data_IF_014750146047
#
_entry.id   IF_014750146047
#
_cell.length_a   1.000
_cell.length_b   1.000
_cell.length_c   1.000
_cell.angle_alpha   90.00
_cell.angle_beta   90.00
_cell.angle_gamma   90.00
#
_symmetry.space_group_name_H-M   'P 1'
#
loop_
_entity.id
_entity.type
_entity.pdbx_description
1 polymer ?
#
# COMPACT_ATOMS: atom_id res chain seq x y z
N UNK A 1 15.96 -35.42 34.98
CA UNK A 1 15.96 -34.31 35.94
C UNK A 1 17.16 -33.51 34.93
N UNK A 2 17.60 -33.70 34.39
CA UNK A 2 18.80 -32.99 33.28
C UNK A 2 18.52 -32.23 31.80
N UNK A 3 17.58 -33.32 31.67
CA UNK A 3 17.34 -32.82 30.13
C UNK A 3 16.50 -31.76 30.58
N UNK A 4 15.37 -31.73 31.37
CA UNK A 4 14.48 -30.40 31.61
C UNK A 4 15.02 -28.69 32.32
N UNK A 5 16.83 -29.50 32.81
CA UNK A 5 17.00 -28.17 33.40
C UNK A 5 17.38 -27.51 31.82
N UNK A 6 18.75 -28.63 30.85
CA UNK A 6 19.18 -28.44 30.22
C UNK A 6 17.97 -27.44 29.17
N UNK A 7 16.79 -28.12 28.78
CA UNK A 7 15.63 -27.32 28.06
C UNK A 7 15.69 -25.77 28.90
N UNK A 8 15.15 -25.72 30.22
CA UNK A 8 15.19 -24.33 30.86
C UNK A 8 16.45 -23.34 30.45
N UNK A 9 17.44 -24.32 30.47
CA UNK A 9 19.04 -23.43 30.18
C UNK A 9 18.58 -23.25 28.74
N UNK A 10 18.30 -23.75 27.82
CA UNK A 10 18.64 -23.10 26.21
C UNK A 10 17.32 -22.89 25.64
N UNK A 11 16.24 -21.95 27.14
CA UNK A 11 14.83 -21.27 27.16
C UNK A 11 15.59 -19.65 27.40
N UNK A 12 16.51 -19.88 28.28
CA UNK A 12 17.28 -18.61 29.23
C UNK A 12 18.02 -18.60 28.09
N UNK A 13 18.91 -18.70 26.98
CA UNK A 13 19.39 -18.49 25.73
C UNK A 13 18.71 -17.99 24.65
N UNK A 14 17.69 -18.15 24.54
CA UNK A 14 16.86 -16.94 23.98
C UNK A 14 17.33 -15.45 23.42
N UNK A 15 17.69 -15.39 22.69
CA UNK A 15 18.27 -13.83 22.12
C UNK A 15 16.73 -12.79 22.28
N UNK A 16 17.71 -11.90 23.34
CA UNK A 16 16.48 -10.76 23.38
C UNK A 16 15.98 -10.48 22.03
N UNK A 17 14.19 -10.33 21.97
CA UNK A 17 13.49 -9.93 20.71
C UNK A 17 14.61 -8.23 20.60
N UNK A 18 14.36 -7.93 19.35
CA UNK A 18 15.00 -7.01 18.61
C UNK A 18 13.51 -5.89 18.52
N UNK A 19 12.67 -6.59 18.03
CA UNK A 19 11.02 -6.08 17.46
C UNK A 19 10.29 -6.51 18.30
N UNK A 20 9.46 -6.20 19.22
CA UNK A 20 8.32 -6.62 19.34
C UNK A 20 6.83 -6.17 18.59
N UNK A 21 6.46 -7.29 18.11
CA UNK A 21 5.66 -6.80 17.14
C UNK A 21 3.94 -6.82 18.16
N UNK A 22 3.29 -5.79 18.74
CA UNK A 22 2.23 -5.46 19.81
C UNK A 22 0.64 -4.95 19.14
N UNK A 23 0.13 -6.01 19.37
CA UNK A 23 -0.88 -6.19 18.16
C UNK A 23 -2.22 -5.91 19.41
N UNK A 24 -2.84 -4.94 19.93
CA UNK A 24 -4.06 -4.86 20.35
C UNK A 24 -5.23 -5.63 19.73
N UNK A 25 -5.82 -6.33 20.22
CA UNK A 25 -7.43 -6.96 19.50
C UNK A 25 -8.46 -6.04 19.82
N UNK A 26 -9.27 -5.70 19.36
CA UNK A 26 -10.10 -4.36 19.42
C UNK A 26 -11.41 -5.96 20.33
N UNK A 27 -12.70 -5.27 20.84
CA UNK A 27 -13.67 -5.21 21.44
C UNK A 27 -14.58 -4.32 21.73
N UNK A 28 -16.15 -5.40 22.00
CA UNK A 28 -17.25 -3.83 22.78
C UNK A 28 -17.19 -3.95 23.47
N UNK A 29 -16.98 -2.99 24.42
CA UNK A 29 -17.90 -2.81 26.06
C UNK A 29 -18.90 -3.48 26.36
N UNK A 30 -18.99 -4.19 26.98
CA UNK A 30 -20.47 -4.77 27.32
C UNK A 30 -21.08 -3.47 27.93
N UNK A 31 -22.07 -3.00 27.62
CA UNK A 31 -22.68 -2.35 28.95
C UNK A 31 -24.08 -2.69 29.17
N UNK A 32 -24.22 -2.83 30.57
CA UNK A 32 -25.43 -3.30 31.53
C UNK A 32 -26.07 -1.85 32.01
N UNK A 33 -27.12 -1.57 30.97
CA UNK A 33 -27.98 -0.42 31.18
C UNK A 33 -29.31 -1.10 32.55
N UNK A 34 -29.26 -0.93 33.59
CA UNK A 34 -29.94 -0.83 34.61
C UNK A 34 -30.31 0.61 35.04
N UNK A 35 -31.54 0.54 35.88
CA UNK A 35 -32.21 1.40 36.67
C UNK A 35 -32.10 1.40 37.94
N UNK A 36 -31.41 2.49 38.25
CA UNK A 36 -31.40 2.24 40.31
C UNK A 36 -32.48 3.00 40.44
N UNK A 37 -32.41 3.16 41.88
CA UNK A 37 -33.44 3.07 43.07
C UNK A 37 -34.48 4.01 42.67
N UNK A 38 -33.70 5.00 41.52
CA UNK A 38 -34.40 6.88 41.44
C UNK A 38 -34.62 6.49 40.53
N UNK A 39 -34.83 5.32 39.49
CA UNK A 39 -35.40 5.15 38.46
C UNK A 39 -34.50 6.15 37.16
N UNK A 40 -32.86 6.11 37.04
CA UNK A 40 -32.09 6.60 36.33
C UNK A 40 -31.21 5.34 35.86
N UNK A 41 -31.00 5.70 34.60
CA UNK A 41 -30.60 4.74 33.67
C UNK A 41 -29.33 4.89 33.66
N UNK A 42 -28.62 4.04 34.86
CA UNK A 42 -27.23 3.92 35.15
C UNK A 42 -26.54 2.69 33.93
N UNK A 43 -25.16 3.29 33.45
CA UNK A 43 -24.53 2.22 32.64
C UNK A 43 -23.23 1.66 33.80
N UNK A 44 -23.34 0.31 33.22
CA UNK A 44 -21.98 0.01 34.04
C UNK A 44 -21.09 -1.13 33.24
N UNK A 45 -20.18 -0.51 32.97
CA UNK A 45 -18.97 -1.16 32.03
C UNK A 45 -18.64 -2.53 32.65
N UNK A 46 -19.29 -4.18 32.35
CA UNK A 46 -18.74 -5.22 32.50
C UNK A 46 -17.46 -6.04 31.94
N UNK A 47 -16.71 -5.06 31.17
CA UNK A 47 -15.69 -5.67 30.06
C UNK A 47 -16.20 -5.44 28.63
N UNK A 48 -14.88 -6.33 27.97
CA UNK A 48 -14.82 -6.07 26.69
C UNK A 48 -15.44 -7.23 26.13
N UNK A 49 -16.65 -7.60 25.11
CA UNK A 49 -16.57 -8.80 24.57
C UNK A 49 -15.71 -8.57 23.20
N UNK A 50 -14.62 -9.77 23.23
CA UNK A 50 -13.86 -9.61 21.44
C UNK A 50 -14.47 -10.40 20.53
N UNK A 51 -14.50 -9.19 19.62
CA UNK A 51 -14.99 -10.00 18.24
C UNK A 51 -15.02 -11.56 18.23
N UNK A 52 -13.61 -11.93 18.71
CA UNK A 52 -13.31 -13.05 18.65
C UNK A 52 -12.44 -13.54 16.75
N UNK A 53 -12.44 -12.61 16.38
CA UNK A 53 -12.15 -12.29 14.60
C UNK A 53 -11.19 -11.39 14.55
N UNK A 54 -10.05 -12.14 14.12
CA UNK A 54 -8.87 -11.26 12.72
C UNK A 54 -9.38 -10.99 11.76
N UNK A 55 -9.89 -9.97 11.17
CA UNK A 55 -9.93 -10.05 9.53
C UNK A 55 -9.09 -10.63 8.81
N UNK A 56 -9.50 -11.42 7.78
CA UNK A 56 -9.06 -12.21 7.08
C UNK A 56 -7.57 -11.27 5.97
N UNK A 57 -8.32 -9.86 5.52
CA UNK A 57 -7.53 -9.12 5.46
C UNK A 57 -6.46 -8.92 6.09
N UNK A 58 -6.63 -8.64 6.98
CA UNK A 58 -5.07 -7.84 8.13
C UNK A 58 -4.26 -9.42 8.17
N UNK A 59 -5.03 -10.63 8.12
CA UNK A 59 -4.00 -11.73 8.48
C UNK A 59 -3.17 -12.11 6.84
N UNK A 60 -4.08 -11.68 6.32
CA UNK A 60 -3.68 -12.04 4.73
C UNK A 60 -2.36 -11.04 4.43
N UNK A 61 -2.10 -9.56 4.77
CA UNK A 61 -1.68 -8.26 5.14
C UNK A 61 -0.44 -8.57 5.96
N UNK A 62 -0.60 -9.33 7.09
CA UNK A 62 0.34 -9.63 7.73
C UNK A 62 1.60 -10.71 8.16
N UNK A 63 0.63 -12.00 6.65
CA UNK A 63 1.27 -12.80 6.24
C UNK A 63 2.47 -12.72 5.17
N UNK A 64 2.25 -11.47 4.29
CA UNK A 64 3.14 -10.67 3.29
C UNK A 64 4.17 -10.02 3.94
N UNK A 65 4.13 -10.19 5.14
CA UNK A 65 5.23 -8.97 5.30
C UNK A 65 6.91 -9.20 4.94
N UNK A 66 7.95 -8.62 4.70
CA UNK A 66 9.02 -8.77 4.62
C UNK A 66 10.11 -8.60 6.10
N UNK A 67 10.13 -9.26 6.98
CA UNK A 67 11.20 -8.87 8.06
C UNK A 67 12.10 -8.22 7.80
N UNK A 68 12.40 -6.99 8.91
CA UNK A 68 14.41 -6.66 8.30
C UNK A 68 14.83 -8.68 9.09
N UNK A 69 16.12 -8.60 7.86
CA UNK A 69 17.42 -9.52 7.78
C UNK A 69 17.89 -9.60 9.50
N UNK A 70 18.13 -10.70 10.00
CA UNK A 70 19.23 -11.03 10.98
C UNK A 70 18.35 -10.67 12.03
N UNK A 71 16.71 -10.06 12.34
CA UNK A 71 16.69 -9.12 13.21
C UNK A 71 15.51 -10.50 14.26
N UNK A 72 15.73 -10.23 15.34
CA UNK A 72 14.63 -11.48 15.95
C UNK A 72 13.94 -10.49 16.66
N UNK A 73 12.35 -11.43 16.21
CA UNK A 73 11.07 -10.65 16.49
C UNK A 73 10.10 -11.36 17.66
N UNK A 74 9.50 -10.84 18.51
CA UNK A 74 8.74 -11.47 19.01
C UNK A 74 6.96 -11.06 18.90
N UNK A 75 6.11 -11.47 19.17
CA UNK A 75 4.47 -11.30 19.35
C UNK A 75 4.10 -10.66 20.73
N UNK A 76 3.37 -9.69 20.69
CA UNK A 76 2.45 -9.74 21.89
C UNK A 76 0.72 -9.04 21.66
N UNK A 77 0.29 -10.16 22.05
CA UNK A 77 -1.22 -9.87 21.64
C UNK A 77 -2.37 -9.92 22.98
N UNK A 78 -2.79 -8.38 23.08
CA UNK A 78 -3.93 -8.39 24.42
C UNK A 78 -5.51 -8.24 23.21
N UNK A 79 -5.95 -8.94 24.04
CA UNK A 79 -7.42 -9.08 23.46
C UNK A 79 -8.40 -8.68 24.84
N UNK A 80 -9.86 -8.20 25.01
CA UNK A 80 -10.65 -8.02 25.22
C UNK A 80 -10.05 -6.78 26.63
N UNK A 81 -9.46 -5.46 26.39
CA UNK A 81 -9.39 -4.65 26.74
C UNK A 81 -9.74 -3.02 26.03
N UNK A 82 -9.67 -2.07 26.79
CA UNK A 82 -9.32 -0.64 25.91
C UNK A 82 -7.76 -0.65 24.95
N UNK A 83 -7.83 -0.30 24.52
CA UNK A 83 -6.15 0.17 23.47
C UNK A 83 -5.54 0.43 23.74
N UNK A 84 -5.47 1.50 24.26
CA UNK A 84 -4.57 2.51 25.16
C UNK A 84 -4.01 1.29 26.31
N UNK A 85 -4.90 0.68 27.12
CA UNK A 85 -4.41 -0.13 28.57
C UNK A 85 -4.12 -1.49 27.69
N UNK A 86 -4.30 -2.03 26.52
CA UNK A 86 -3.53 -2.82 25.84
C UNK A 86 -1.76 -2.53 25.46
N UNK A 87 -2.04 -1.47 25.04
CA UNK A 87 -0.60 -0.61 24.51
C UNK A 87 0.56 -0.39 25.58
N UNK A 88 -0.61 -0.30 26.80
CA UNK A 88 0.41 0.55 27.63
C UNK A 88 1.37 -1.12 28.23
N UNK A 89 0.12 -2.06 28.73
CA UNK A 89 0.49 -3.13 28.68
C UNK A 89 1.92 -3.91 28.55
N UNK A 90 1.28 -4.00 26.69
CA UNK A 90 2.39 -5.01 25.99
C UNK A 90 4.07 -3.77 25.62
N UNK A 91 3.51 -2.11 26.06
CA UNK A 91 4.96 -1.75 26.18
C UNK A 91 5.68 -1.61 27.47
N UNK A 92 4.99 -2.11 28.53
CA UNK A 92 5.78 -2.49 29.90
C UNK A 92 6.49 -4.03 29.67
N UNK A 93 5.83 -4.80 29.19
CA UNK A 93 6.25 -6.15 29.05
C UNK A 93 7.47 -6.10 27.95
N UNK A 94 7.42 -5.23 26.71
CA UNK A 94 8.33 -5.03 25.28
C UNK A 94 9.86 -4.49 26.68
N UNK A 95 9.54 -3.83 27.91
CA UNK A 95 10.71 -3.27 28.26
C UNK A 95 11.48 -3.95 29.11
N UNK A 96 10.11 -4.85 29.99
CA UNK A 96 10.85 -5.91 30.88
C UNK A 96 11.58 -7.07 29.92
N UNK A 97 11.35 -7.37 28.40
CA UNK A 97 11.66 -8.30 27.60
C UNK A 97 13.20 -7.58 27.31
N UNK A 98 13.34 -6.13 27.54
CA UNK A 98 14.83 -5.52 26.79
C UNK A 98 14.71 -5.74 25.34
N UNK A 99 13.24 -5.24 24.46
CA UNK A 99 13.77 -5.08 23.45
C UNK A 99 14.27 -3.95 23.35
N UNK A 100 14.78 -3.55 21.88
CA UNK A 100 14.91 -2.63 21.19
C UNK A 100 13.83 -1.88 20.84
N UNK A 101 12.92 -2.58 20.22
CA UNK A 101 11.55 -1.71 19.36
C UNK A 101 10.50 -2.49 19.83
N UNK A 102 9.45 -1.90 19.97
CA UNK A 102 7.89 -1.57 19.92
C UNK A 102 7.72 -1.50 18.30
N UNK A 103 6.36 -2.54 17.62
CA UNK A 103 5.90 -2.27 16.34
C UNK A 103 4.37 -2.41 17.10
N UNK A 104 3.64 -1.16 16.91
CA UNK A 104 1.94 -1.12 17.43
C UNK A 104 1.34 -1.44 16.11
N UNK A 105 0.70 -2.09 16.01
CA UNK A 105 -0.10 -2.82 14.90
C UNK A 105 -1.66 -3.20 14.91
N UNK A 106 -2.72 -1.84 14.52
CA UNK A 106 -3.82 -2.54 15.39
C UNK A 106 -4.21 -3.15 14.09
N UNK A 107 -5.61 -4.26 14.60
CA UNK A 107 -6.00 -5.08 13.84
C UNK A 107 -7.04 -5.09 12.58
N UNK A 108 -7.17 -3.88 12.22
CA UNK A 108 -7.64 -3.48 11.00
C UNK A 108 -6.94 -2.72 10.31
N UNK A 109 -5.75 -2.84 10.30
CA UNK A 109 -4.82 -1.69 9.53
C UNK A 109 -3.68 -2.86 8.32
N UNK A 110 -3.99 -2.01 7.92
CA UNK A 110 -3.40 -3.85 6.34
C UNK A 110 -2.29 -3.07 6.14
N UNK A 111 -0.66 -3.48 6.56
CA UNK A 111 0.22 -2.68 6.29
C UNK A 111 1.08 -3.05 4.93
N UNK A 112 2.00 -2.36 4.01
CA UNK A 112 1.90 -3.12 2.68
C UNK A 112 3.83 -3.89 3.40
N UNK A 113 3.92 -4.99 2.33
CA UNK A 113 4.67 -6.04 2.49
C UNK A 113 6.49 -5.46 3.29
N UNK A 114 6.98 -4.39 2.30
CA UNK A 114 7.99 -3.42 2.73
C UNK A 114 7.69 -2.56 4.04
N UNK A 115 6.75 -2.57 4.46
CA UNK A 115 6.09 -1.46 5.95
C UNK A 115 7.23 -1.94 7.12
N UNK A 116 7.39 -2.75 7.77
CA UNK A 116 7.76 -3.03 8.68
C UNK A 116 9.31 -2.65 8.44
N UNK A 117 10.09 -3.09 6.84
CA UNK A 117 11.48 -3.45 7.03
C UNK A 117 11.84 -1.75 6.70
N UNK A 118 11.17 -1.04 5.85
CA UNK A 118 11.22 0.50 5.94
C UNK A 118 11.45 1.20 7.22
N UNK A 119 10.09 1.02 7.75
CA UNK A 119 10.27 1.70 9.10
C UNK A 119 12.12 1.46 10.21
N UNK A 120 11.63 -0.04 10.17
CA UNK A 120 12.76 -0.19 10.78
C UNK A 120 14.36 0.13 10.48
N UNK A 121 14.42 0.07 8.88
CA UNK A 121 15.51 0.92 7.98
C UNK A 121 15.59 2.34 8.69
N UNK A 122 14.93 3.15 8.45
CA UNK A 122 14.84 4.54 9.20
C UNK A 122 15.51 4.89 10.30
N UNK A 123 14.54 3.15 11.30
CA UNK A 123 14.96 3.24 12.91
C UNK A 123 16.48 3.59 12.79
N UNK A 124 17.21 2.54 12.26
CA UNK A 124 18.28 2.29 12.49
C UNK A 124 19.56 3.49 11.65
N UNK A 125 19.04 4.57 10.71
CA UNK A 125 19.29 5.60 10.31
C UNK A 125 19.50 6.59 11.00
N UNK A 126 18.32 6.83 11.99
CA UNK A 126 17.72 7.64 12.71
C UNK A 126 17.98 7.22 14.18
N UNK A 127 19.41 7.60 14.96
CA UNK A 127 19.13 6.89 16.66
C UNK A 127 18.61 8.28 17.13
N UNK A 128 18.18 8.91 17.12
CA UNK A 128 17.52 10.41 17.82
C UNK A 128 15.88 10.03 17.70
N UNK A 129 15.61 9.62 16.43
CA UNK A 129 14.50 9.11 16.27
C UNK A 129 13.51 8.20 17.96
N UNK A 130 12.88 8.81 18.40
CA UNK A 130 11.62 8.45 18.89
C UNK A 130 10.71 6.91 18.58
N UNK A 131 10.02 7.62 17.47
CA UNK A 131 9.07 6.76 16.51
C UNK A 131 9.06 7.04 15.46
N UNK A 132 8.53 6.04 14.28
CA UNK A 132 8.29 6.27 12.95
C UNK A 132 7.37 5.38 12.65
N UNK A 133 5.66 6.26 11.94
CA UNK A 133 4.65 6.05 11.65
C UNK A 133 4.54 5.77 9.98
N UNK A 134 4.11 4.41 9.79
CA UNK A 134 3.50 4.70 8.53
C UNK A 134 2.35 5.61 8.48
N UNK A 135 1.45 5.78 6.99
CA UNK A 135 0.20 6.30 6.63
C UNK A 135 -1.10 5.38 6.65
N UNK A 136 -2.46 5.96 7.46
CA UNK A 136 -2.98 5.47 7.14
C UNK A 136 -4.99 6.18 7.22
N UNK A 137 -5.68 6.02 6.63
CA UNK A 137 -6.74 7.37 6.93
C UNK A 137 -7.59 7.02 7.94
N UNK A 138 -8.78 7.79 8.22
CA UNK A 138 -10.40 7.42 9.00
C UNK A 138 -10.92 6.65 7.81
N UNK A 139 -11.80 5.80 8.62
CA UNK A 139 -13.18 5.11 7.85
C UNK A 139 -13.94 5.73 7.54
N UNK A 140 -14.28 6.95 7.03
CA UNK A 140 -14.87 7.84 6.87
C UNK A 140 -14.91 8.80 4.82
N UNK A 141 -15.93 8.80 4.88
CA UNK A 141 -15.78 9.85 2.99
C UNK A 141 -16.34 10.96 3.26
N UNK A 142 -15.27 11.78 3.11
CA UNK A 142 -14.18 11.63 2.44
C UNK A 142 -13.40 11.16 3.72
N UNK A 143 -12.06 10.43 3.23
CA UNK A 143 -11.07 10.02 4.13
C UNK A 143 -10.17 10.63 4.33
N UNK A 144 -9.24 10.43 5.70
CA UNK A 144 -8.28 11.55 6.28
C UNK A 144 -7.34 11.50 6.71
N UNK A 145 -6.41 11.33 6.29
CA UNK A 145 -4.86 10.60 7.76
C UNK A 145 -4.72 10.96 8.41
N UNK A 146 -4.79 9.96 9.38
CA UNK A 146 -4.26 10.11 10.94
C UNK A 146 -2.88 10.36 11.01
N UNK A 147 -2.70 12.00 10.64
CA UNK A 147 -1.43 12.34 10.95
C UNK A 147 -1.65 13.70 11.28
N UNK A 148 -1.08 14.41 12.28
CA UNK A 148 -0.95 15.44 13.03
C UNK A 148 -0.22 16.39 13.00
N UNK A 149 0.64 17.81 12.43
CA UNK A 149 1.71 18.22 12.10
C UNK A 149 1.49 19.26 13.27
N UNK A 150 0.72 19.47 13.63
CA UNK A 150 0.65 20.56 15.12
C UNK A 150 -0.23 20.42 15.53
N UNK A 151 -0.01 20.72 16.81
CA UNK A 151 -0.88 20.89 17.99
C UNK A 151 -2.66 21.78 17.71
N UNK A 152 -3.67 21.07 17.85
CA UNK A 152 -5.40 21.46 18.07
C UNK A 152 -5.48 21.97 16.27
N UNK A 153 -4.89 21.13 15.21
CA UNK A 153 -5.12 21.19 14.03
C UNK A 153 -5.73 19.76 13.50
N UNK A 154 -6.85 19.43 12.70
CA UNK A 154 -7.26 18.30 11.76
C UNK A 154 -6.12 17.56 11.86
N UNK A 155 -6.08 16.63 10.87
CA UNK A 155 -5.23 15.87 10.07
C UNK A 155 -5.02 16.68 8.70
N UNK A 156 -4.07 16.19 8.77
CA UNK A 156 -2.88 17.12 7.43
C UNK A 156 -2.42 16.37 6.17
N UNK A 157 -2.70 16.82 5.29
CA UNK A 157 -2.21 16.45 4.04
C UNK A 157 -0.96 17.09 3.21
N UNK A 158 -0.98 18.23 4.06
CA UNK A 158 0.31 18.88 3.48
C UNK A 158 1.81 18.11 3.86
N UNK A 159 1.95 16.80 4.27
CA UNK A 159 2.78 16.02 4.27
C UNK A 159 2.87 15.42 3.25
N UNK A 160 4.44 14.66 2.53
CA UNK A 160 4.55 13.94 1.33
C UNK A 160 4.11 12.37 1.34
N UNK A 161 3.51 11.91 0.41
CA UNK A 161 3.31 10.78 0.39
C UNK A 161 3.38 10.29 -1.08
N UNK A 162 3.53 9.04 -1.07
CA UNK A 162 3.92 8.38 -2.54
C UNK A 162 5.33 8.05 -2.28
N UNK A 163 5.56 7.55 -3.63
CA UNK A 163 7.18 6.81 -4.49
C UNK A 163 7.95 7.49 -3.87
N UNK A 164 8.69 7.98 -2.96
CA UNK A 164 9.78 9.57 -3.29
C UNK A 164 9.83 9.97 -2.18
N UNK A 165 8.28 9.95 -1.39
CA UNK A 165 8.57 10.99 -0.35
C UNK A 165 9.34 10.32 1.07
N UNK A 166 10.13 11.76 1.86
CA UNK A 166 11.16 11.45 2.73
C UNK A 166 10.46 11.49 4.30
N UNK A 167 10.40 10.92 4.81
CA UNK A 167 10.11 10.76 6.56
C UNK A 167 10.05 12.35 6.81
N UNK A 168 9.09 13.21 7.43
CA UNK A 168 9.07 13.93 7.85
C UNK A 168 8.72 14.17 9.63
N UNK A 169 8.95 15.27 10.16
CA UNK A 169 8.59 14.87 11.69
C UNK A 169 7.16 15.53 11.63
N UNK A 170 6.68 14.65 12.26
CA UNK A 170 4.90 15.17 12.60
C UNK A 170 4.92 15.46 14.35
N UNK A 171 3.53 15.98 14.87
CA UNK A 171 3.44 15.94 16.11
C UNK A 171 2.69 14.81 16.33
N UNK A 172 1.74 14.11 15.58
CA UNK A 172 1.41 13.08 16.29
C UNK A 172 0.58 12.21 15.26
N UNK A 173 0.32 10.53 15.14
CA UNK A 173 0.39 9.87 14.32
C UNK A 173 -0.79 8.60 15.28
N UNK A 174 -1.91 7.90 14.26
CA UNK A 174 -3.01 6.72 15.09
C UNK A 174 -1.30 5.95 15.16
N UNK A 175 -1.94 4.63 16.06
CA UNK A 175 -0.92 3.98 16.42
C UNK A 175 -0.92 2.29 15.36
N UNK A 176 -1.64 2.66 14.61
CA UNK A 176 -2.39 0.90 13.81
C UNK A 176 -0.77 0.87 13.05
N UNK A 177 -0.09 1.64 12.76
CA UNK A 177 1.39 1.36 12.13
C UNK A 177 2.26 1.72 12.61
N UNK A 178 3.17 2.13 13.99
CA UNK A 178 3.73 3.10 14.32
C UNK A 178 5.17 2.10 14.73
N UNK A 179 6.02 2.30 14.43
CA UNK A 179 7.16 1.72 15.15
C UNK A 179 8.42 2.47 16.08
N UNK A 180 8.07 2.16 17.40
CA UNK A 180 9.15 3.06 18.53
C UNK A 180 10.05 2.45 18.94
N UNK A 181 10.90 3.06 19.62
CA UNK A 181 12.15 2.79 20.30
C UNK A 181 11.57 2.54 21.81
N UNK A 182 12.34 1.41 22.32
CA UNK A 182 12.12 0.86 23.81
C UNK A 182 12.85 1.57 24.63
N UNK A 183 13.87 2.73 24.33
CA UNK A 183 14.90 2.95 25.35
C UNK A 183 14.27 4.84 25.22
N UNK A 184 13.65 5.54 24.24
CA UNK A 184 13.26 6.52 24.54
C UNK A 184 11.67 6.02 25.43
N UNK A 185 10.85 5.31 24.45
CA UNK A 185 9.80 5.43 26.19
C UNK A 185 9.71 5.44 27.63
N UNK A 186 11.44 4.73 27.72
CA UNK A 186 11.44 3.98 28.94
C UNK A 186 12.06 5.53 29.61
N UNK A 187 13.03 5.97 28.76
CA UNK A 187 13.39 7.59 28.99
C UNK A 187 12.53 8.46 29.85
N UNK A 188 11.25 8.78 28.72
CA UNK A 188 10.11 9.10 29.69
C UNK A 188 9.09 9.01 30.59
N UNK A 189 9.22 7.54 30.68
CA UNK A 189 8.49 6.73 31.80
C UNK A 189 9.97 7.05 33.49
N UNK A 190 10.52 6.72 33.18
CA UNK A 190 11.46 6.90 34.19
C UNK A 190 11.48 8.59 35.13
N UNK A 191 11.09 9.36 33.88
CA UNK A 191 11.33 11.02 34.76
C UNK A 191 9.65 11.25 34.81
N UNK A 192 8.72 10.23 34.36
CA UNK A 192 7.31 9.97 35.01
C UNK A 192 6.93 9.17 35.51
N UNK A 193 7.54 8.82 36.87
CA UNK A 193 6.93 7.42 37.56
C UNK A 193 5.07 7.50 37.56
N UNK A 194 4.74 6.49 37.49
CA UNK A 194 3.46 6.45 37.92
C UNK A 194 2.42 7.01 36.27
N UNK A 195 2.85 7.39 36.18
CA UNK A 195 2.29 8.31 34.51
C UNK A 195 1.69 7.71 33.32
N UNK A 196 1.20 6.78 32.97
CA UNK A 196 0.47 5.92 32.18
C UNK A 196 1.14 6.62 30.72
N UNK A 197 1.79 6.21 29.57
CA UNK A 197 2.19 6.85 28.61
C UNK A 197 1.18 6.75 27.50
N UNK A 198 0.05 5.69 27.35
CA UNK A 198 -1.28 5.57 26.63
C UNK A 198 -1.96 5.41 27.59
N UNK A 199 -2.53 6.50 27.81
CA UNK A 199 -3.69 7.81 28.33
C UNK A 199 -4.25 8.49 27.42
N UNK A 200 -5.77 8.43 27.16
CA UNK A 200 -6.35 9.90 26.79
C UNK A 200 -5.96 10.87 27.89
N UNK A 201 -6.17 12.12 26.94
CA UNK A 201 -5.56 13.53 27.57
C UNK A 201 -6.84 14.58 27.25
N UNK A 202 -7.18 14.87 28.10
CA UNK A 202 -8.03 16.47 28.44
C UNK A 202 -7.60 17.74 28.48
N UNK A 203 -6.87 18.29 27.04
CA UNK A 203 -6.16 19.37 27.02
C UNK A 203 -7.62 20.67 27.52
N UNK A 204 -7.01 21.21 28.19
CA UNK A 204 -7.68 21.94 28.83
C UNK A 204 -7.70 23.15 27.88
N UNK A 205 -9.05 23.66 27.08
CA UNK A 205 -8.97 25.18 26.24
C UNK A 205 -8.33 26.45 26.97
N UNK A 206 -7.48 26.83 25.87
CA UNK A 206 -6.78 28.10 26.56
C UNK A 206 -7.70 29.30 26.21
N UNK A 207 -8.75 29.38 26.03
CA UNK A 207 -9.71 29.93 25.79
C UNK A 207 -11.21 29.82 26.49
N UNK A 208 -11.18 29.18 27.17
CA UNK A 208 -12.47 28.35 27.74
C UNK A 208 -13.57 28.26 26.73
N UNK A 209 -13.56 27.23 25.89
CA UNK A 209 -14.46 26.92 24.87
C UNK A 209 -13.53 25.51 24.52
N UNK A 210 -14.80 24.63 25.24
CA UNK A 210 -14.60 22.98 24.80
C UNK A 210 -12.84 21.98 25.26
N UNK A 211 -12.89 21.60 25.70
CA UNK A 211 -11.20 20.48 25.66
C UNK A 211 -11.58 19.95 24.27
N UNK A 212 -9.75 20.34 24.26
CA UNK A 212 -9.74 18.90 22.74
C UNK A 212 -9.83 17.65 23.63
N UNK A 213 -9.82 16.54 23.39
CA UNK A 213 -9.63 15.33 23.78
C UNK A 213 -8.37 14.80 22.80
N UNK A 214 -7.32 14.54 23.21
CA UNK A 214 -6.26 13.97 22.17
C UNK A 214 -6.33 12.11 22.45
N UNK A 215 -6.71 11.71 21.91
CA UNK A 215 -6.60 10.21 21.77
C UNK A 215 -4.97 9.75 22.05
N UNK A 216 -5.39 8.27 23.46
CA UNK A 216 -3.91 8.06 23.56
C UNK A 216 -2.76 7.79 22.21
N UNK A 217 -2.98 7.66 21.62
CA UNK A 217 -2.07 7.69 20.19
C UNK A 217 -1.50 9.12 19.85
N UNK A 218 -1.90 10.02 19.73
CA UNK A 218 -1.40 11.50 19.35
C UNK A 218 -0.78 12.05 20.92
N UNK A 219 -1.29 11.58 22.02
CA UNK A 219 -0.87 11.85 23.54
C UNK A 219 0.93 11.36 23.22
N UNK A 220 0.53 10.05 22.80
CA UNK A 220 1.73 8.97 23.04
C UNK A 220 3.06 9.95 22.25
N UNK A 221 2.66 9.67 20.89
CA UNK A 221 4.16 10.60 19.88
C UNK A 221 4.24 12.28 20.69
N UNK A 222 3.17 12.85 21.25
CA UNK A 222 3.24 14.20 21.50
C UNK A 222 4.48 14.15 22.74
N UNK A 223 3.98 13.41 23.86
CA UNK A 223 4.58 12.86 25.09
C UNK A 223 6.71 12.54 24.75
N UNK A 224 6.73 11.99 23.63
CA UNK A 224 7.73 11.59 22.67
C UNK A 224 8.39 12.69 22.50
N UNK A 225 8.09 13.33 21.81
CA UNK A 225 8.51 15.04 21.50
C UNK A 225 8.91 15.66 22.07
N UNK A 226 8.52 16.08 23.32
CA UNK A 226 8.32 16.82 24.10
C UNK A 226 9.32 16.65 25.03
N UNK A 227 9.86 15.05 25.26
CA UNK A 227 11.08 14.22 25.59
C UNK A 227 12.46 14.46 24.86
N UNK A 228 12.29 15.29 24.03
CA UNK A 228 13.26 15.39 23.06
C UNK A 228 13.99 13.95 22.15
N UNK A 229 12.52 13.40 21.87
CA UNK A 229 12.70 11.46 21.29
C UNK A 229 11.41 12.07 19.95
N UNK A 230 11.91 12.77 18.98
CA UNK A 230 11.26 13.14 17.51
C UNK A 230 10.30 11.83 17.38
N UNK A 231 9.32 12.15 16.92
CA UNK A 231 8.51 11.20 16.22
C UNK A 231 7.92 11.52 14.32
N UNK A 232 8.03 10.85 13.67
CA UNK A 232 8.15 10.63 12.35
C UNK A 232 7.15 9.99 11.20
N UNK A 233 6.91 10.55 10.35
CA UNK A 233 6.14 9.84 9.34
C UNK A 233 6.97 9.44 8.00
N UNK A 234 6.82 8.06 7.65
CA UNK A 234 7.00 7.74 6.56
C UNK A 234 5.72 7.78 5.65
N UNK A 235 6.00 8.81 4.57
CA UNK A 235 4.83 9.07 3.17
C UNK A 235 4.86 7.49 2.51
N UNK A 236 6.27 7.19 1.81
CA UNK A 236 6.29 5.86 1.28
C UNK A 236 5.03 4.44 2.01
N UNK A 237 4.71 4.69 3.02
CA UNK A 237 4.87 3.48 3.84
C UNK A 237 2.59 3.93 3.51
N UNK A 238 1.91 3.03 2.85
CA UNK A 238 0.33 3.77 3.01
C UNK A 238 -0.46 2.36 3.22
N UNK A 239 -0.88 2.83 4.44
CA UNK A 239 -1.52 1.44 4.54
C UNK A 239 -3.07 1.42 4.25
N UNK A 240 -3.83 0.44 3.95
CA UNK A 240 -5.13 0.20 3.94
C UNK A 240 -5.58 0.20 5.78
N UNK A 241 -6.81 0.86 5.87
CA UNK A 241 -7.61 1.02 6.77
C UNK A 241 -9.00 -0.09 6.88
N UNK A 242 -9.14 -1.36 7.47
CA UNK A 242 -10.50 -1.80 6.99
C UNK A 242 -11.50 -1.46 8.13
N UNK A 243 -12.51 -1.89 7.73
CA UNK A 243 -13.83 -1.39 8.53
C UNK A 243 -14.13 -2.82 8.39
N UNK A 244 -14.36 -3.64 9.77
CA UNK A 244 -15.03 -4.79 9.56
C UNK A 244 -16.61 -4.91 9.63
N UNK A 245 -16.95 -3.56 9.69
CA UNK A 245 -18.62 -3.27 9.64
C UNK A 245 -19.04 -3.34 8.51
N UNK A 246 -18.63 -2.93 7.76
CA UNK A 246 -18.88 -2.58 6.01
C UNK A 246 -17.99 -3.67 5.35
N UNK A 247 -16.74 -4.03 5.63
CA UNK A 247 -16.00 -4.74 4.39
C UNK A 247 -15.08 -3.79 3.74
N UNK A 248 -15.07 -2.76 3.86
CA UNK A 248 -14.70 -1.55 3.10
C UNK A 248 -12.89 -1.60 3.84
N UNK A 249 -11.71 -1.25 2.44
CA UNK A 249 -10.34 -0.81 2.83
C UNK A 249 -10.59 0.25 2.32
N UNK A 250 -10.30 1.37 3.53
CA UNK A 250 -9.97 2.91 3.11
C UNK A 250 -8.33 2.76 2.83
N UNK A 251 -7.63 3.51 1.67
CA UNK A 251 -6.55 3.34 1.28
C UNK A 251 -6.28 4.67 1.49
N UNK A 252 -4.89 5.35 1.48
CA UNK A 252 -4.73 6.78 0.71
C UNK A 252 -5.12 6.86 -0.68
N UNK A 253 -6.05 7.87 -1.03
CA UNK A 253 -6.03 8.47 -2.33
C UNK A 253 -4.88 8.50 -3.28
N UNK A 254 -4.69 8.03 -4.23
CA UNK A 254 -3.33 8.67 -5.06
C UNK A 254 -3.76 10.12 -5.67
N UNK A 255 -4.61 10.71 -5.65
CA UNK A 255 -5.43 12.03 -5.66
C UNK A 255 -5.05 12.93 -4.11
N UNK A 256 -4.70 12.19 -3.40
CA UNK A 256 -4.07 13.12 -2.65
C UNK A 256 -3.12 14.54 -2.28
N UNK A 257 -3.33 15.62 -2.08
CA UNK A 257 -2.65 16.68 -2.21
C UNK A 257 -0.83 16.22 -1.70
N UNK A 258 -0.72 15.50 -1.12
CA UNK A 258 0.56 15.07 -0.41
C UNK A 258 1.25 14.31 -1.64
N UNK A 259 0.59 13.06 -1.91
CA UNK A 259 0.84 12.29 -2.82
C UNK A 259 1.34 12.80 -4.37
N UNK A 260 0.20 13.40 -4.58
CA UNK A 260 0.80 14.18 -6.24
C UNK A 260 1.52 14.63 -6.04
N UNK A 261 1.75 15.90 -4.85
CA UNK A 261 3.55 16.59 -4.44
C UNK A 261 4.65 15.43 -4.64
N UNK A 262 4.28 14.68 -3.98
CA UNK A 262 5.73 13.51 -4.12
C UNK A 262 6.20 13.13 -5.05
N UNK A 263 4.80 12.63 -5.90
CA UNK A 263 4.70 12.35 -7.61
C UNK A 263 5.62 13.55 -7.95
N UNK A 264 5.14 14.75 -8.31
CA UNK A 264 5.80 15.77 -9.02
C UNK A 264 7.14 15.91 -8.61
N UNK A 265 7.67 15.27 -7.32
CA UNK A 265 9.13 15.66 -7.26
C UNK A 265 9.81 14.16 -7.95
N UNK A 266 9.65 13.11 -8.25
CA UNK A 266 9.92 12.25 -9.02
C UNK A 266 10.68 12.77 -10.25
N UNK A 267 10.25 13.47 -11.05
CA UNK A 267 11.03 14.65 -11.72
C UNK A 267 10.90 13.86 -13.41
N UNK A 268 11.55 12.77 -13.33
CA UNK A 268 11.20 11.92 -14.40
C UNK A 268 10.30 10.83 -14.66
N UNK A 269 8.98 10.89 -15.30
CA UNK A 269 7.97 10.28 -15.74
C UNK A 269 8.61 9.15 -16.88
N UNK A 270 7.82 8.08 -16.83
CA UNK A 270 7.73 6.87 -17.58
C UNK A 270 8.94 6.68 -17.34
N UNK A 271 9.58 6.48 -16.64
CA UNK A 271 11.09 5.74 -16.30
C UNK A 271 11.06 4.64 -15.54
N UNK A 272 12.04 3.38 -15.87
CA UNK A 272 11.48 2.31 -14.57
C UNK A 272 11.82 2.82 -13.00
N UNK A 273 12.48 3.82 -12.60
CA UNK A 273 12.44 4.04 -11.20
C UNK A 273 10.90 4.44 -10.59
N UNK A 274 10.04 5.21 -11.76
CA UNK A 274 8.60 5.86 -11.59
C UNK A 274 8.36 4.64 -11.49
N UNK A 275 7.92 3.87 -11.93
CA UNK A 275 6.94 3.00 -12.85
C UNK A 275 7.31 1.69 -11.27
N UNK A 276 8.71 1.29 -10.97
CA UNK A 276 8.81 0.08 -9.56
C UNK A 276 8.40 0.65 -8.88
N UNK A 277 8.29 2.57 -8.68
CA UNK A 277 7.60 3.09 -7.33
C UNK A 277 6.58 2.98 -7.08
N UNK A 278 5.87 3.16 -8.34
CA UNK A 278 4.46 3.43 -8.46
C UNK A 278 3.81 1.95 -8.34
N UNK A 279 4.13 0.56 -8.91
CA UNK A 279 3.32 -0.19 -8.05
C UNK A 279 3.84 -0.99 -6.98
N UNK A 280 5.50 -0.24 -6.33
CA UNK A 280 6.06 -1.00 -5.20
C UNK A 280 4.64 -0.35 -3.87
N UNK A 281 3.82 0.66 -3.98
CA UNK A 281 2.87 1.28 -3.12
C UNK A 281 1.48 1.00 -3.96
N UNK A 282 1.21 1.12 -4.98
CA UNK A 282 -0.25 0.83 -5.18
C UNK A 282 -0.95 -0.82 -5.72
N UNK A 283 0.00 -1.56 -5.71
CA UNK A 283 0.12 -3.07 -5.49
C UNK A 283 -0.82 -3.33 -6.93
N UNK A 284 -1.67 -4.92 -6.72
CA UNK A 284 -2.40 -4.89 -7.88
C UNK A 284 -3.99 -4.76 -8.21
N UNK A 285 -4.55 -3.64 -7.11
CA UNK A 285 -5.34 -3.79 -6.87
C UNK A 285 -6.53 -2.21 -7.34
N UNK A 286 -5.56 -1.36 -8.14
CA UNK A 286 -5.98 -0.46 -8.65
C UNK A 286 -6.54 -0.53 -10.06
N UNK A 287 -6.12 -1.93 -10.91
CA UNK A 287 -6.17 -2.08 -12.16
C UNK A 287 -7.84 -3.14 -11.76
N UNK A 288 -8.75 -3.00 -11.28
CA UNK A 288 -9.93 -3.53 -10.24
C UNK A 288 -10.59 -3.04 -11.37
N UNK A 289 -10.80 -1.89 -12.14
CA UNK A 289 -11.73 -1.37 -12.57
C UNK A 289 -11.36 -1.50 -14.50
N UNK A 290 -10.86 -2.06 -14.52
CA UNK A 290 -10.63 -2.50 -16.02
C UNK A 290 -10.99 -4.03 -16.67
N UNK A 291 -11.89 -4.14 -15.49
CA UNK A 291 -12.48 -5.64 -15.83
C UNK A 291 -13.20 -5.45 -17.03
N UNK A 292 -14.10 -5.05 -17.75
CA UNK A 292 -14.51 -5.16 -19.13
C UNK A 292 -13.57 -4.71 -19.88
N UNK A 293 -12.36 -4.12 -20.04
CA UNK A 293 -11.80 -3.83 -20.88
C UNK A 293 -11.15 -5.34 -21.62
N UNK A 294 -10.46 -5.55 -20.05
CA UNK A 294 -9.73 -6.89 -20.28
C UNK A 294 -10.65 -7.44 -20.61
N UNK A 295 -11.56 -8.02 -20.04
CA UNK A 295 -12.38 -8.83 -20.70
C UNK A 295 -12.47 -8.88 -22.79
N UNK A 296 -12.94 -7.55 -22.70
CA UNK A 296 -12.90 -7.47 -24.84
C UNK A 296 -11.53 -8.16 -25.37
N UNK A 297 -10.57 -7.07 -24.35
CA UNK A 297 -9.35 -8.17 -24.78
C UNK A 297 -9.07 -9.87 -24.93
N UNK A 298 -9.48 -10.19 -23.98
CA UNK A 298 -9.66 -11.67 -23.84
C UNK A 298 -10.64 -12.29 -25.08
N UNK A 299 -11.53 -11.80 -25.39
CA UNK A 299 -12.83 -12.03 -26.03
C UNK A 299 -12.24 -11.95 -27.65
N UNK A 300 -11.33 -10.92 -27.95
CA UNK A 300 -10.24 -10.64 -29.18
C UNK A 300 -9.11 -11.82 -29.15
N UNK A 301 -8.67 -12.53 -27.85
CA UNK A 301 -7.43 -13.28 -28.67
C UNK A 301 -7.87 -14.39 -28.44
N UNK A 302 -7.29 -15.32 -29.59
CA UNK A 302 -7.78 -16.95 -30.08
C UNK A 302 -7.24 -17.73 -28.35
N UNK A 303 -7.92 -19.01 -28.36
CA UNK A 303 -7.71 -19.96 -27.34
C UNK A 303 -6.37 -21.16 -27.56
N UNK A 304 -5.89 -20.53 -26.98
CA UNK A 304 -4.61 -22.02 -26.79
C UNK A 304 -3.51 -21.43 -27.42
N UNK A 305 -3.14 -20.11 -27.87
CA UNK A 305 -2.27 -18.96 -28.70
C UNK A 305 -1.29 -18.70 -27.90
N UNK A 306 0.13 -18.21 -27.98
CA UNK A 306 1.37 -17.97 -27.44
C UNK A 306 1.00 -16.41 -27.53
N UNK A 307 0.49 -15.59 -26.04
CA UNK A 307 0.14 -14.29 -26.12
C UNK A 307 1.41 -13.83 -25.43
N UNK A 308 2.57 -12.30 -26.26
CA UNK A 308 3.27 -11.45 -26.17
C UNK A 308 2.81 -10.39 -25.27
N UNK A 309 2.84 -10.14 -24.13
CA UNK A 309 2.06 -8.97 -23.67
C UNK A 309 2.89 -7.47 -23.44
N UNK A 310 2.84 -6.74 -24.10
CA UNK A 310 3.82 -5.13 -23.57
C UNK A 310 3.63 -4.18 -22.79
N UNK A 311 3.99 -3.39 -21.74
CA UNK A 311 3.67 -2.99 -20.69
C UNK A 311 2.30 -3.95 -19.71
N UNK A 312 3.10 -4.65 -19.51
CA UNK A 312 2.49 -6.22 -18.85
C UNK A 312 2.09 -5.76 -17.17
N UNK A 313 2.50 -5.12 -16.54
CA UNK A 313 2.00 -4.56 -15.66
C UNK A 313 2.01 -5.69 -14.46
N UNK A 314 1.45 -5.75 -13.37
CA UNK A 314 1.38 -7.02 -12.76
C UNK A 314 0.67 -8.12 -13.12
N UNK A 315 0.67 -8.21 -14.47
CA UNK A 315 -0.07 -9.56 -15.19
C UNK A 315 -1.21 -9.72 -14.40
N UNK A 316 -2.19 -9.00 -14.65
CA UNK A 316 -3.55 -9.13 -14.39
C UNK A 316 -4.35 -9.83 -15.67
N UNK A 317 -3.88 -9.20 -16.91
CA UNK A 317 -5.07 -9.83 -18.40
C UNK A 317 -3.59 -10.94 -18.51
N UNK A 318 -2.76 -11.43 -18.29
CA UNK A 318 -1.44 -12.30 -18.25
C UNK A 318 -2.41 -13.88 -17.62
N UNK A 319 -2.99 -13.77 -16.53
CA UNK A 319 -3.77 -14.75 -15.31
C UNK A 319 -4.76 -15.10 -16.22
N UNK A 320 -5.70 -13.95 -16.74
CA UNK A 320 -7.06 -13.65 -17.07
C UNK A 320 -6.63 -14.79 -18.68
N UNK A 321 -6.07 -14.42 -18.96
CA UNK A 321 -5.77 -15.13 -20.67
C UNK A 321 -5.50 -16.77 -20.03
N UNK A 322 -4.44 -16.86 -19.20
CA UNK A 322 -3.70 -18.36 -19.24
C UNK A 322 -5.27 -19.45 -18.16
N UNK A 323 -5.72 -18.47 -17.87
CA UNK A 323 -6.77 -19.14 -16.58
C UNK A 323 -8.47 -19.53 -17.43
N UNK A 324 -8.51 -18.43 -18.59
CA UNK A 324 -9.91 -18.78 -19.10
C UNK A 324 -9.94 -19.36 -20.99
N UNK A 325 -8.38 -18.55 -21.07
CA UNK A 325 -8.23 -19.17 -22.57
C UNK A 325 -7.32 -20.08 -22.79
N UNK A 326 -6.60 -20.52 -22.21
CA UNK A 326 -5.19 -21.37 -21.70
C UNK A 326 -4.24 -21.07 -22.75
N UNK A 327 -3.46 -19.91 -22.99
CA UNK A 327 -2.87 -19.38 -23.29
C UNK A 327 -0.88 -19.61 -22.85
N UNK A 328 -0.58 -19.76 -23.35
CA UNK A 328 0.82 -19.28 -23.28
C UNK A 328 0.94 -17.90 -23.18
N UNK A 329 1.58 -17.39 -22.26
CA UNK A 329 2.27 -15.99 -21.98
C UNK A 329 3.42 -15.46 -21.98
N UNK A 330 3.58 -14.55 -21.94
CA UNK A 330 4.85 -13.74 -21.88
C UNK A 330 4.97 -12.51 -21.86
N UNK A 331 5.10 -11.75 -20.42
CA UNK A 331 4.84 -9.96 -20.42
C UNK A 331 6.43 -9.49 -20.27
N UNK A 332 6.46 -8.33 -20.96
CA UNK A 332 7.57 -7.60 -21.11
C UNK A 332 7.28 -6.19 -20.01
N UNK A 333 7.64 -5.82 -19.36
CA UNK A 333 7.46 -4.57 -18.42
C UNK A 333 8.61 -3.73 -18.50
N UNK A 334 8.84 -2.26 -18.24
CA UNK A 334 10.04 -1.50 -17.73
C UNK A 334 9.99 -1.95 -16.29
N UNK A 335 9.09 -2.17 -15.44
CA UNK A 335 9.12 -1.84 -14.00
C UNK A 335 9.57 -3.80 -13.41
N UNK A 336 10.82 -3.35 -12.94
CA UNK A 336 11.12 -4.60 -11.92
C UNK A 336 10.31 -5.06 -10.99
N UNK A 337 10.10 -4.25 -10.36
CA UNK A 337 8.54 -4.60 -9.11
C UNK A 337 7.28 -5.08 -10.17
N UNK A 338 7.04 -4.71 -11.16
CA UNK A 338 5.24 -5.29 -11.56
C UNK A 338 6.36 -6.70 -12.12
N UNK A 339 7.13 -7.11 -12.85
CA UNK A 339 8.18 -8.14 -13.12
C UNK A 339 8.36 -9.12 -12.28
N UNK A 340 8.68 -8.82 -11.20
CA UNK A 340 8.29 -9.81 -9.78
C UNK A 340 6.98 -10.07 -9.32
N UNK A 341 6.09 -8.99 -9.14
CA UNK A 341 4.73 -9.38 -9.32
C UNK A 341 4.15 -10.45 -10.53
N UNK A 342 4.39 -10.78 -10.69
CA UNK A 342 3.80 -11.50 -12.26
C UNK A 342 4.49 -12.72 -11.89
N UNK A 343 5.49 -12.88 -10.94
CA UNK A 343 6.34 -14.00 -10.96
C UNK A 343 5.48 -14.69 -9.79
N UNK A 344 5.10 -13.99 -8.83
CA UNK A 344 4.21 -14.46 -7.37
C UNK A 344 3.21 -15.01 -7.97
N UNK A 345 2.43 -14.92 -9.29
CA UNK A 345 1.25 -15.32 -10.46
C UNK A 345 1.55 -16.53 -10.86
N UNK A 346 3.03 -17.31 -10.86
CA UNK A 346 3.54 -18.22 -11.72
C UNK A 346 3.21 -17.81 -13.32
N UNK A 347 3.35 -16.56 -13.55
CA UNK A 347 3.38 -15.80 -14.87
C UNK A 347 4.77 -15.70 -15.24
N UNK A 348 5.15 -15.65 -16.45
CA UNK A 348 6.40 -15.48 -17.05
C UNK A 348 6.85 -14.03 -17.67
N UNK A 349 7.84 -13.34 -17.07
CA UNK A 349 7.00 -11.89 -17.42
C UNK A 349 8.96 -11.69 -17.31
N UNK A 350 9.65 -10.94 -18.17
CA UNK A 350 10.69 -9.94 -18.05
C UNK A 350 11.00 -8.50 -17.83
N UNK A 351 12.02 -8.09 -17.75
CA UNK A 351 12.62 -6.16 -17.63
C UNK A 351 13.02 -6.32 -19.36
N UNK A 352 11.82 -5.27 -19.88
CA UNK A 352 12.11 -4.85 -20.87
C UNK A 352 11.61 -3.24 -20.82
N UNK A 353 12.20 -2.12 -21.31
CA UNK A 353 12.15 -1.07 -22.12
C UNK A 353 11.53 -1.42 -23.08
N UNK A 354 10.50 -0.65 -23.73
CA UNK A 354 9.55 -0.63 -25.04
C UNK A 354 10.37 0.09 -26.13
N UNK A 355 11.44 1.17 -25.53
CA UNK A 355 12.14 1.83 -26.45
C UNK A 355 13.33 1.15 -26.84
N UNK A 356 13.38 0.42 -26.16
CA UNK A 356 14.10 -1.05 -26.93
C UNK A 356 14.22 -2.11 -27.86
N UNK A 357 12.70 -2.41 -27.74
CA UNK A 357 11.97 -3.20 -28.76
C UNK A 357 12.55 -3.71 -29.26
N UNK A 358 12.23 -5.15 -30.04
CA UNK A 358 13.02 -5.60 -30.92
C UNK A 358 12.30 -6.60 -31.45
N UNK A 359 11.77 -7.02 -32.65
CA UNK A 359 10.75 -7.88 -33.36
C UNK A 359 11.03 -9.58 -33.09
N UNK A 360 12.33 -9.53 -32.83
CA UNK A 360 13.19 -11.24 -32.46
C UNK A 360 12.35 -11.74 -31.10
N UNK A 361 11.95 -10.61 -30.32
CA UNK A 361 10.67 -11.28 -29.63
C UNK A 361 9.77 -11.57 -29.93
N UNK A 362 8.95 -11.40 -31.01
CA UNK A 362 7.75 -12.29 -31.07
C UNK A 362 8.35 -13.00 -32.00
N UNK A 363 7.34 -14.73 -31.63
CA UNK A 363 7.37 -15.73 -32.55
C UNK A 363 6.63 -15.70 -33.79
N UNK A 364 6.82 -16.61 -34.42
CA UNK A 364 5.67 -16.93 -35.43
C UNK A 364 4.35 -17.13 -35.21
N UNK A 365 2.94 -16.43 -35.59
CA UNK A 365 1.87 -17.02 -35.46
C UNK A 365 1.54 -16.31 -33.94
N UNK A 366 1.97 -15.80 -32.92
CA UNK A 366 1.76 -15.39 -31.87
C UNK A 366 0.93 -14.29 -31.90
N UNK A 367 0.51 -13.92 -30.90
CA UNK A 367 -0.75 -12.49 -30.45
C UNK A 367 0.16 -11.88 -29.80
N UNK A 368 0.25 -10.60 -30.00
CA UNK A 368 0.61 -8.94 -29.49
C UNK A 368 -0.73 -8.55 -28.56
N UNK A 369 -0.30 -8.08 -27.31
CA UNK A 369 -1.34 -7.43 -26.71
C UNK A 369 -0.27 -6.56 -26.04
N UNK A 370 -1.18 -5.00 -26.11
CA UNK A 370 -0.75 -3.77 -25.37
C UNK A 370 -1.99 -3.17 -24.52
N UNK A 371 -2.47 -3.39 -23.05
CA UNK A 371 -3.25 -2.63 -22.89
C UNK A 371 -2.73 -1.48 -21.79
N UNK A 372 -3.30 -0.34 -22.23
CA UNK A 372 -3.18 1.15 -21.29
C UNK A 372 -1.52 0.96 -21.16
N UNK A 373 -0.51 1.23 -22.09
CA UNK A 373 0.57 1.33 -22.51
C UNK A 373 0.85 2.23 -23.61
N UNK A 374 0.53 2.16 -24.90
CA UNK A 374 0.89 3.12 -25.71
C UNK A 374 0.75 4.73 -25.26
N UNK A 375 -0.49 5.09 -24.50
CA UNK A 375 -0.17 6.56 -23.82
C UNK A 375 0.75 7.16 -23.22
N UNK A 376 1.50 6.25 -22.99
CA UNK A 376 2.67 6.77 -21.96
C UNK A 376 3.78 7.01 -23.08
N UNK A 377 3.86 6.36 -23.90
CA UNK A 377 5.13 6.56 -24.45
C UNK A 377 5.24 7.52 -25.54
N UNK A 378 6.58 8.30 -25.80
CA UNK A 378 6.35 9.56 -27.22
C UNK A 378 6.34 8.89 -28.10
N UNK A 379 5.54 9.90 -29.11
CA UNK A 379 5.02 9.84 -30.33
C UNK A 379 6.13 8.84 -30.98
N UNK A 380 7.35 9.20 -31.01
CA UNK A 380 8.22 8.28 -32.16
C UNK A 380 8.59 7.59 -31.48
N UNK A 381 8.42 6.93 -30.61
CA UNK A 381 8.66 5.39 -29.87
C UNK A 381 7.64 4.80 -30.31
N UNK A 382 6.28 5.45 -29.97
CA UNK A 382 4.75 4.57 -30.32
C UNK A 382 4.92 4.12 -31.83
N UNK A 383 4.86 5.22 -32.76
CA UNK A 383 5.02 5.20 -34.16
C UNK A 383 6.21 3.86 -34.65
N UNK A 384 7.65 3.82 -33.75
CA UNK A 384 8.83 3.03 -33.90
C UNK A 384 8.52 1.74 -33.19
N UNK A 385 7.57 1.30 -32.33
CA UNK A 385 7.10 0.13 -31.99
C UNK A 385 5.75 -0.72 -32.61
N UNK A 386 4.91 0.87 -33.17
CA UNK A 386 3.76 0.02 -33.90
C UNK A 386 4.21 -0.81 -35.15
N UNK A 387 5.24 0.25 -35.71
CA UNK A 387 6.19 -0.50 -36.82
C UNK A 387 6.52 -1.84 -36.97
N UNK A 388 7.82 -1.72 -35.36
CA UNK A 388 8.21 -3.34 -35.24
C UNK A 388 7.41 -3.91 -35.05
N UNK A 389 6.19 -4.23 -34.45
CA UNK A 389 5.33 -4.99 -34.09
C UNK A 389 4.70 -5.56 -35.60
N UNK A 390 4.29 -4.33 -36.69
CA UNK A 390 3.47 -4.61 -37.54
C UNK A 390 5.09 -5.08 -39.19
N UNK A 391 6.13 -5.39 -38.93
CA UNK A 391 7.47 -6.19 -39.50
C UNK A 391 7.17 -7.86 -38.64
N UNK A 392 6.98 -7.30 -37.57
CA UNK A 392 6.73 -8.87 -37.23
C UNK A 392 6.32 -9.99 -37.47
N UNK A 393 6.42 -11.34 -37.08
CA UNK A 393 6.14 -12.64 -37.61
C UNK A 393 4.72 -12.58 -36.79
N UNK A 394 4.37 -11.82 -35.79
CA UNK A 394 2.82 -11.90 -35.24
C UNK A 394 1.59 -11.89 -36.07
N UNK A 395 0.85 -12.85 -35.29
CA UNK A 395 -0.34 -12.77 -36.54
C UNK A 395 -1.33 -12.17 -35.86
N UNK A 396 -1.67 -11.62 -34.79
CA UNK A 396 -2.48 -10.55 -34.33
C UNK A 396 -1.68 -9.33 -33.57
N UNK A 397 -2.55 -8.12 -33.70
CA UNK A 397 -2.08 -7.43 -32.50
C UNK A 397 -3.42 -6.82 -31.90
N UNK A 398 -3.27 -6.50 -30.83
CA UNK A 398 -4.62 -5.56 -30.00
C UNK A 398 -4.18 -5.16 -28.75
N UNK A 399 -4.70 -3.74 -29.31
CA UNK A 399 -4.26 -2.63 -28.22
C UNK A 399 -5.08 -2.16 -27.37
N UNK A 400 -5.00 -1.32 -26.09
CA UNK A 400 -6.10 -0.23 -25.45
C UNK A 400 -5.67 0.76 -25.39
N UNK A 401 -6.08 1.79 -25.05
CA UNK A 401 -6.54 3.26 -25.01
C UNK A 401 -7.41 3.77 -24.42
N UNK A 402 -6.96 4.82 -23.41
CA UNK A 402 -8.33 5.68 -23.55
C UNK A 402 -8.73 6.38 -24.29
N UNK A 403 -10.30 6.60 -24.57
CA UNK A 403 -11.02 7.06 -25.44
C UNK A 403 -11.51 9.10 -25.23
N UNK A 404 -11.15 10.00 -25.66
CA UNK A 404 -11.04 11.59 -25.40
C UNK A 404 -10.79 11.85 -23.81
N UNK A 405 -10.32 10.64 -23.08
CA UNK A 405 -10.24 11.09 -21.77
C UNK A 405 -9.05 11.15 -21.09
N UNK A 406 -8.59 11.27 -20.30
CA UNK A 406 -7.12 11.18 -19.51
C UNK A 406 -6.10 11.32 -20.31
N UNK A 407 -5.87 12.43 -20.99
CA UNK A 407 -5.02 13.55 -21.91
C UNK A 407 -3.96 13.51 -20.74
N UNK A 408 -2.85 14.43 -21.39
CA UNK A 408 -1.49 14.96 -20.73
C UNK A 408 -1.85 15.78 -19.49
N UNK A 409 -3.30 16.87 -20.14
CA UNK A 409 -3.31 17.71 -18.78
C UNK A 409 -4.19 17.00 -17.64
N UNK A 410 -4.27 16.00 -18.03
CA UNK A 410 -5.40 15.34 -16.73
C UNK A 410 -4.01 14.14 -16.00
N UNK A 411 -3.68 13.32 -16.61
CA UNK A 411 -2.79 12.46 -15.93
C UNK A 411 -1.69 12.81 -16.82
N UNK A 412 -0.68 13.04 -16.15
CA UNK A 412 1.17 13.14 -16.17
C UNK A 412 2.08 12.02 -17.06
N UNK A 413 1.58 10.64 -16.80
CA UNK A 413 1.93 9.68 -17.39
C UNK A 413 1.84 9.90 -18.72
N UNK A 414 0.85 10.25 -19.35
CA UNK A 414 -0.11 10.43 -20.95
C UNK A 414 0.72 11.45 -21.68
N UNK A 415 1.13 11.01 -22.74
CA UNK A 415 2.25 11.31 -23.23
C UNK A 415 1.22 12.29 -24.95
N UNK A 416 -0.21 11.72 -24.47
CA UNK A 416 -1.36 12.27 -25.74
C UNK A 416 -2.43 11.93 -25.38
N UNK A 417 -3.76 12.46 -25.64
CA UNK A 417 -5.11 12.24 -25.73
C UNK A 417 -5.10 11.44 -26.67
N UNK A 418 -5.78 10.47 -26.54
CA UNK A 418 -6.32 9.58 -27.66
C UNK A 418 -7.09 9.69 -28.11
N UNK A 419 -8.02 8.98 -29.13
CA UNK A 419 -9.20 9.01 -30.26
C UNK A 419 -8.80 8.22 -31.17
N UNK A 420 -9.94 7.75 -32.17
CA UNK A 420 -9.73 7.07 -33.60
C UNK A 420 -9.13 7.81 -34.07
N UNK A 421 -9.18 9.30 -34.40
CA UNK A 421 -8.24 10.06 -35.82
C UNK A 421 -6.72 9.91 -35.06
N UNK A 422 -6.33 10.08 -33.84
CA UNK A 422 -5.00 9.87 -33.64
C UNK A 422 -4.45 8.24 -33.20
N UNK A 423 -5.04 7.33 -33.31
CA UNK A 423 -4.85 5.75 -33.17
C UNK A 423 -4.73 5.45 -35.11
N UNK A 424 -5.64 6.49 -35.91
CA UNK A 424 -5.55 6.09 -37.44
C UNK A 424 -3.88 6.85 -37.87
N UNK A 425 -3.94 8.19 -37.47
CA UNK A 425 -2.61 9.01 -37.95
C UNK A 425 -1.25 8.25 -37.40
N UNK A 426 -1.50 7.68 -36.08
CA UNK A 426 -0.15 7.04 -35.80
C UNK A 426 -0.05 5.80 -36.15
N UNK A 427 -0.80 4.82 -36.70
CA UNK A 427 -1.19 3.37 -37.85
C UNK A 427 -0.11 4.45 -39.01
N UNK A 428 -0.77 4.95 -39.74
CA UNK A 428 -0.56 5.51 -40.97
C UNK A 428 1.21 5.59 -41.19
N UNK A 429 1.81 6.63 -39.86
CA UNK A 429 3.03 6.89 -40.18
C UNK A 429 3.77 5.74 -39.74
N UNK A 430 3.67 4.75 -39.26
CA UNK A 430 3.52 3.35 -38.49
C UNK A 430 3.85 2.57 -39.72
N UNK A 431 3.45 2.83 -40.72
CA UNK A 431 3.45 2.17 -42.10
C UNK A 431 2.56 0.95 -41.88
N UNK A 432 1.45 0.96 -41.07
CA UNK A 432 0.41 -0.11 -41.05
C UNK A 432 -0.35 0.08 -42.27
N UNK A 433 -0.64 -0.68 -42.74
CA UNK A 433 -1.59 -0.80 -44.17
C UNK A 433 -2.85 -2.15 -43.75
N UNK A 434 -2.35 -2.97 -42.71
CA UNK A 434 -3.29 -3.64 -42.62
C UNK A 434 -4.10 -3.27 -42.02
N UNK A 435 -5.83 -3.59 -41.90
CA UNK A 435 -6.95 -2.94 -41.79
C UNK A 435 -7.14 -3.24 -40.42
N UNK A 436 -7.32 -2.05 -39.48
CA UNK A 436 -7.44 -1.75 -37.62
C UNK A 436 -9.16 -1.84 -37.85
N UNK A 437 -9.50 -2.66 -36.61
CA UNK A 437 -11.10 -2.43 -36.34
C UNK A 437 -11.06 -1.56 -35.14
N UNK A 438 -11.63 -0.76 -35.06
CA UNK A 438 -11.63 0.42 -33.88
C UNK A 438 -12.88 -0.22 -33.34
N UNK A 439 -12.75 -0.48 -31.65
CA UNK A 439 -14.88 -0.37 -30.84
C UNK A 439 -13.86 0.22 -29.60
N UNK A 440 -15.01 0.23 -28.65
CA UNK A 440 -15.13 0.73 -27.81
C UNK A 440 -14.67 -0.98 -27.05
N UNK A 441 -13.92 -0.69 -25.64
CA UNK A 441 -13.72 -2.24 -24.90
C UNK A 441 -14.59 -1.57 -23.69
N UNK A 442 -14.62 -0.42 -23.34
CA UNK A 442 -15.88 0.07 -22.33
C UNK A 442 -16.44 1.17 -22.33
N UNK A 443 -16.62 2.11 -21.23
CA UNK A 443 -17.39 3.31 -21.36
C UNK A 443 -16.01 4.09 -21.58
N UNK A 444 -14.83 4.02 -21.55
CA UNK A 444 -14.04 5.05 -21.28
C UNK A 444 -12.30 4.41 -22.25
N UNK A 445 -12.54 3.31 -22.90
CA UNK A 445 -11.64 2.92 -23.31
C UNK A 445 -11.75 2.22 -25.11
N UNK A 446 -10.88 2.88 -25.84
CA UNK A 446 -11.06 1.79 -27.06
C UNK A 446 -10.43 0.91 -27.00
N UNK A 447 -10.74 -0.37 -27.77
CA UNK A 447 -9.95 -1.28 -28.87
C UNK A 447 -9.71 -1.40 -30.12
N UNK A 448 -8.45 -1.55 -29.98
CA UNK A 448 -7.95 -1.41 -31.74
C UNK A 448 -7.31 -3.17 -31.84
N UNK A 449 -8.35 -3.89 -32.77
CA UNK A 449 -7.14 -5.62 -33.72
C UNK A 449 -7.02 -4.99 -34.86
N UNK A 450 -5.75 -5.42 -35.17
CA UNK A 450 -5.14 -5.63 -36.19
C UNK A 450 -4.62 -7.32 -36.73
N UNK A 451 -5.45 -7.89 -37.49
CA UNK A 451 -5.33 -9.55 -37.91
C UNK A 451 -4.42 -9.53 -39.21
N UNK A 452 -2.92 -9.89 -38.85
CA UNK A 452 -2.59 -10.63 -40.22
C UNK A 452 -2.79 -11.41 -40.99
N UNK A 453 -2.74 -11.59 -42.74
CA UNK A 453 -3.04 -12.22 -43.17
C UNK A 453 -2.20 -13.55 -43.58
#
# INVERSE_FOLDING_TARGET
PDIIRARRTAIKLATKPQIIVAMPIGGKPVIDVFEDRDGNKVANERGFQAHGLVPVHFLMAHMNWTPPLNVSMAYLVKMNMLSSHARQVMTMEAIRMGAEYIFYVDDDTLIPPLGLYSLYNFMQQNPHAGAVSGVYTTRETPNEPLIYQEHGTGCAWDFEMGPGAIPELIFGAGAGCLLARVSSIKSWMDDNPGIPIWADEKDMPSNGKGGVMWGHDVRFCRLLNLHGHPVYVDGKILCGHYDIKTGVVYEVPITAPGFKKTIDRIGNINTAQYWNQLYTHEGADNWRNYTKMFQAVVDQVERGVTVVELGCGVGILGSKLTAENHNSWVGYDISQTAVDMCKTRFLQANVLDLRNFTADRIGDGETVVMTETLEHLERDVAVRLLKTINESPASKFIFTVPDNCHGPEEEREHQALFNEEYIEELLTEAGVTTPCTVDSADDDHLICVITKE
#
